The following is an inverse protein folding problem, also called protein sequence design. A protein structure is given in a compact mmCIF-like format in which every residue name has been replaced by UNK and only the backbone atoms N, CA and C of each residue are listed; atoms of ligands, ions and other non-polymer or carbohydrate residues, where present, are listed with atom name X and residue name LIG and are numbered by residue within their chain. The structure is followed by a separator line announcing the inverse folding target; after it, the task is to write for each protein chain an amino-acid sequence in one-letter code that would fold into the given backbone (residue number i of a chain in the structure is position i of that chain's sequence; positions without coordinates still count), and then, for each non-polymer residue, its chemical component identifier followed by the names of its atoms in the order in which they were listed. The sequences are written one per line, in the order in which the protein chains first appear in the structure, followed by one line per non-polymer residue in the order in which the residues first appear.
data_IF_740980369699
#
_entry.id   IF_740980369699
#
_cell.length_a   1.000
_cell.length_b   1.000
_cell.length_c   1.000
_cell.angle_alpha   90.00
_cell.angle_beta   90.00
_cell.angle_gamma   90.00
#
_symmetry.space_group_name_H-M   'P 1'
#
loop_
_entity.id
_entity.type
_entity.pdbx_description
1 polymer ?
#
# COMPACT_ATOMS: atom_id res chain seq x y z
N UNK A 1 2.49 4.18 -10.31
CA UNK A 1 3.51 3.43 -10.95
C UNK A 1 3.41 2.42 -11.64
N UNK A 2 3.80 1.84 -12.58
CA UNK A 2 3.27 0.62 -13.01
C UNK A 2 4.36 -0.17 -13.87
N UNK A 3 4.74 -0.86 -13.67
CA UNK A 3 6.25 -1.59 -14.03
C UNK A 3 6.46 -2.22 -15.70
N UNK A 4 5.29 -2.70 -15.56
CA UNK A 4 4.65 -3.96 -17.09
C UNK A 4 4.47 -2.57 -18.48
N UNK A 5 5.29 -2.31 -18.94
CA UNK A 5 4.87 -1.42 -20.28
C UNK A 5 3.93 -1.95 -20.68
N UNK A 6 3.26 -3.34 -20.98
CA UNK A 6 1.79 -3.70 -22.16
C UNK A 6 0.87 -3.27 -20.90
N UNK A 7 0.42 -3.44 -19.24
CA UNK A 7 -0.28 -3.15 -18.52
C UNK A 7 -0.15 -1.46 -18.41
N UNK A 8 0.71 -0.84 -18.55
CA UNK A 8 1.02 0.34 -18.29
C UNK A 8 -0.20 1.35 -19.76
N UNK A 9 0.27 0.62 -20.75
CA UNK A 9 -0.32 1.10 -21.94
C UNK A 9 -1.50 1.36 -22.11
N UNK A 10 -2.08 0.02 -21.75
CA UNK A 10 -3.68 -0.64 -21.58
C UNK A 10 -4.24 0.31 -20.74
N UNK A 11 -3.80 0.34 -19.17
CA UNK A 11 -4.19 1.57 -18.32
C UNK A 11 -4.74 2.64 -18.66
N UNK A 12 -3.18 3.17 -18.94
CA UNK A 12 -3.14 4.58 -19.97
C UNK A 12 -4.08 5.18 -21.06
N UNK A 13 -4.33 4.23 -21.59
CA UNK A 13 -5.50 4.28 -23.05
C UNK A 13 -7.14 4.28 -22.27
N UNK A 14 -7.50 3.35 -21.24
CA UNK A 14 -8.55 2.92 -20.24
C UNK A 14 -8.79 4.32 -20.02
N UNK A 15 -7.64 4.98 -18.81
CA UNK A 15 -8.28 6.18 -18.10
C UNK A 15 -8.27 7.66 -19.26
N UNK A 16 -7.58 7.53 -20.49
CA UNK A 16 -7.72 8.30 -21.29
C UNK A 16 -9.18 8.52 -21.77
N UNK A 17 -9.47 7.36 -22.65
CA UNK A 17 -11.16 6.83 -23.17
C UNK A 17 -11.91 7.39 -21.83
N UNK A 18 -11.31 7.01 -20.62
CA UNK A 18 -12.46 7.55 -19.67
C UNK A 18 -12.77 8.60 -19.24
N UNK A 19 -12.08 9.31 -18.87
CA UNK A 19 -12.08 10.93 -18.97
C UNK A 19 -12.88 11.75 -20.15
N UNK A 20 -12.43 11.21 -21.74
CA UNK A 20 -12.99 11.60 -22.68
C UNK A 20 -14.50 11.18 -22.06
N UNK A 21 -15.18 10.16 -22.14
CA UNK A 21 -16.64 10.03 -21.79
C UNK A 21 -17.01 10.86 -20.69
N UNK A 22 -16.25 11.02 -19.83
CA UNK A 22 -17.05 12.37 -18.46
C UNK A 22 -16.49 13.42 -19.66
N UNK A 23 -16.71 13.94 -20.21
CA UNK A 23 -16.46 15.23 -20.92
C UNK A 23 -15.25 16.17 -21.24
N UNK A 24 -14.13 15.58 -20.84
CA UNK A 24 -12.83 15.99 -21.20
C UNK A 24 -12.37 16.30 -22.44
N UNK A 25 -11.69 17.32 -23.25
CA UNK A 25 -11.22 17.67 -24.23
C UNK A 25 -10.04 16.40 -24.11
N UNK A 26 -9.53 15.82 -25.34
CA UNK A 26 -8.42 14.99 -25.96
C UNK A 26 -7.40 15.37 -24.99
N UNK A 27 -6.93 16.58 -25.27
CA UNK A 27 -5.66 17.13 -24.65
C UNK A 27 -5.83 17.35 -22.81
N UNK A 28 -6.41 17.78 -22.75
CA UNK A 28 -7.03 17.63 -21.20
C UNK A 28 -6.80 16.19 -20.57
N UNK A 29 -7.63 14.99 -21.16
CA UNK A 29 -7.24 14.23 -20.49
C UNK A 29 -6.03 12.64 -20.66
N UNK A 30 -5.05 13.75 -21.85
CA UNK A 30 -4.28 13.09 -21.65
C UNK A 30 -3.16 13.83 -20.63
N UNK A 31 -3.37 15.39 -21.07
CA UNK A 31 -2.29 16.14 -19.77
C UNK A 31 -2.78 15.12 -18.43
N UNK A 32 -3.92 15.14 -17.97
CA UNK A 32 -4.15 14.23 -16.91
C UNK A 32 -4.12 13.57 -16.33
N UNK A 33 -3.50 11.95 -17.95
CA UNK A 33 -3.04 10.87 -17.60
C UNK A 33 -1.51 10.52 -17.42
N UNK A 34 -0.79 11.41 -18.25
CA UNK A 34 0.41 11.92 -18.04
C UNK A 34 1.01 12.04 -16.61
N UNK A 35 -0.28 13.06 -15.95
CA UNK A 35 0.32 13.69 -14.47
C UNK A 35 -0.44 12.27 -13.35
N UNK A 36 -1.19 11.31 -13.49
CA UNK A 36 -1.97 10.61 -12.68
C UNK A 36 -0.89 9.16 -12.82
N UNK A 37 -0.33 8.63 -14.06
CA UNK A 37 0.00 7.39 -14.06
C UNK A 37 2.12 7.53 -14.83
N UNK A 38 2.53 7.07 -14.20
CA UNK A 38 4.18 6.84 -14.51
C UNK A 38 4.62 5.52 -14.88
N UNK A 39 5.17 5.43 -15.62
CA UNK A 39 6.02 4.07 -15.80
C UNK A 39 6.89 3.39 -15.54
N UNK A 40 7.47 2.82 -14.67
CA UNK A 40 8.79 2.52 -14.12
C UNK A 40 8.44 1.41 -12.59
N UNK A 41 9.86 1.52 -11.92
CA UNK A 41 9.54 0.36 -10.68
C UNK A 41 9.41 2.09 -9.81
N UNK A 42 8.56 1.22 -8.90
CA UNK A 42 7.65 2.11 -7.79
C UNK A 42 8.62 2.32 -6.78
N UNK A 43 9.88 1.07 -6.68
CA UNK A 43 10.72 1.42 -5.36
C UNK A 43 11.90 2.27 -6.02
N UNK A 44 12.08 2.61 -7.35
CA UNK A 44 13.15 3.36 -8.31
C UNK A 44 12.79 4.61 -8.15
N UNK A 45 11.69 5.15 -8.80
CA UNK A 45 10.38 6.12 -9.27
C UNK A 45 11.45 7.43 -8.27
N UNK A 46 11.96 8.54 -8.60
CA UNK A 46 11.81 9.44 -8.50
C UNK A 46 10.11 10.07 -7.73
N UNK A 47 9.47 9.98 -7.08
CA UNK A 47 8.29 10.27 -6.65
C UNK A 47 7.96 11.55 -6.00
N UNK A 48 7.68 12.66 -6.28
CA UNK A 48 8.20 14.13 -5.60
C UNK A 48 7.19 14.28 -5.55
N UNK A 49 6.80 14.96 -4.07
CA UNK A 49 5.29 15.32 -3.25
C UNK A 49 5.22 14.73 -1.86
N UNK A 50 3.69 15.01 -1.20
CA UNK A 50 3.43 14.54 0.02
C UNK A 50 1.93 14.30 -0.60
N UNK A 51 1.67 12.67 -0.24
CA UNK A 51 0.09 12.84 -0.25
C UNK A 51 -1.06 12.42 1.26
N UNK A 52 -1.52 12.60 0.94
CA UNK A 52 -2.99 12.75 1.50
C UNK A 52 -2.99 11.08 2.11
N UNK A 53 -3.21 11.02 1.37
CA UNK A 53 -3.50 9.25 1.26
C UNK A 53 -2.51 8.33 0.04
N UNK A 54 -2.16 7.23 0.42
CA UNK A 54 -1.73 5.96 -0.51
C UNK A 54 -2.50 4.85 -0.20
N UNK A 55 -3.13 4.23 -1.01
CA UNK A 55 -3.97 3.23 -0.90
C UNK A 55 -3.04 2.00 -2.16
N UNK A 56 -2.84 0.60 -1.79
CA UNK A 56 -2.67 -0.56 -2.58
C UNK A 56 -2.43 -1.34 -2.00
N UNK A 57 -2.28 -2.40 -2.96
CA UNK A 57 -2.36 -3.89 -2.82
C UNK A 57 -0.97 -4.15 -3.38
N UNK A 58 0.32 -4.45 -2.59
CA UNK A 58 1.87 -4.46 -3.05
C UNK A 58 2.12 -5.52 -3.41
N UNK A 59 3.17 -5.96 -4.19
CA UNK A 59 3.29 -7.34 -4.97
C UNK A 59 3.87 -8.20 -4.15
N UNK A 60 3.49 -9.95 -3.68
CA UNK A 60 3.86 -11.08 -3.06
C UNK A 60 5.31 -11.19 -3.76
N UNK A 61 6.18 -10.64 -3.74
CA UNK A 61 8.01 -11.50 -4.46
C UNK A 61 8.50 -11.67 -3.34
N UNK A 62 8.84 -13.05 -3.54
CA UNK A 62 10.09 -13.45 -2.51
C UNK A 62 11.64 -12.69 -2.92
N UNK A 63 12.64 -11.87 -1.81
CA UNK A 63 14.20 -11.99 -2.49
C UNK A 63 14.58 -13.07 -3.47
N UNK A 64 14.40 -14.18 -3.20
CA UNK A 64 14.94 -15.40 -4.34
C UNK A 64 14.62 -15.18 -5.99
N UNK A 65 13.28 -14.16 -6.07
CA UNK A 65 13.28 -13.98 -7.35
C UNK A 65 13.36 -12.74 -7.72
N UNK A 66 14.14 -12.19 -7.12
CA UNK A 66 14.53 -10.79 -8.09
C UNK A 66 15.50 -10.93 -8.20
N UNK A 67 16.60 -10.08 -9.33
CA UNK A 67 17.81 -9.97 -9.68
C UNK A 67 18.94 -9.52 -8.91
N UNK A 68 20.02 -10.15 -8.67
CA UNK A 68 20.98 -9.55 -7.60
C UNK A 68 21.13 -8.36 -7.61
N UNK A 69 21.38 -7.40 -8.80
CA UNK A 69 21.64 -5.91 -8.76
C UNK A 69 20.39 -5.45 -8.00
N UNK A 70 19.43 -5.64 -8.73
CA UNK A 70 18.01 -4.83 -8.40
C UNK A 70 18.05 -5.48 -6.71
N UNK A 71 18.06 -6.27 -6.09
CA UNK A 71 17.76 -6.53 -5.27
C UNK A 71 18.79 -5.90 -3.87
N UNK A 72 20.31 -5.45 -4.37
CA UNK A 72 21.12 -4.94 -3.78
C UNK A 72 20.88 -3.34 -3.76
N UNK A 73 20.02 -2.86 -4.93
CA UNK A 73 19.77 -1.51 -5.09
C UNK A 73 18.56 -1.02 -4.09
N UNK A 74 17.75 -2.10 -3.77
CA UNK A 74 16.62 -2.03 -3.34
C UNK A 74 17.07 -2.08 -1.23
N UNK A 75 17.79 -2.89 -1.23
CA UNK A 75 18.70 -3.37 0.28
C UNK A 75 19.03 -1.73 0.63
N UNK A 76 20.38 -0.91 -0.76
CA UNK A 76 21.00 0.25 -0.24
C UNK A 76 20.16 1.29 0.39
N UNK A 77 18.70 1.38 -0.46
CA UNK A 77 17.62 2.71 0.02
C UNK A 77 16.40 2.17 0.44
N UNK A 78 16.36 0.83 1.24
CA UNK A 78 14.96 0.71 1.70
C UNK A 78 15.84 -0.09 3.33
N UNK A 79 15.91 0.26 4.47
CA UNK A 79 15.73 -0.11 6.07
C UNK A 79 15.81 -1.77 6.31
N UNK A 80 14.21 -1.35 5.71
CA UNK A 80 13.30 -2.53 5.74
C UNK A 80 13.71 -3.86 5.18
N UNK A 81 14.25 -3.72 3.94
CA UNK A 81 14.41 -4.71 2.87
C UNK A 81 15.81 -5.58 3.85
N UNK A 82 15.47 -6.20 5.00
CA UNK A 82 16.33 -6.97 5.77
C UNK A 82 16.00 -8.28 5.35
N UNK A 83 17.07 -9.24 5.56
CA UNK A 83 17.12 -10.93 5.32
C UNK A 83 16.23 -11.46 4.03
N UNK A 84 15.57 -12.06 4.92
CA UNK A 84 14.35 -12.65 3.75
C UNK A 84 13.06 -11.90 3.51
N UNK A 85 13.25 -10.32 3.91
CA UNK A 85 11.93 -9.14 3.52
C UNK A 85 11.83 -9.62 1.85
N UNK A 86 9.97 -9.90 1.74
CA UNK A 86 9.28 -9.84 0.48
C UNK A 86 9.19 -8.48 -0.07
N UNK A 87 9.19 -8.44 -1.25
CA UNK A 87 9.18 -6.94 -1.84
C UNK A 87 8.10 -5.89 -1.39
N UNK A 88 7.06 -6.39 -1.02
CA UNK A 88 5.69 -5.95 -0.11
C UNK A 88 6.04 -4.79 1.08
N UNK A 89 7.34 -5.54 1.75
CA UNK A 89 7.97 -4.60 2.96
C UNK A 89 8.51 -2.98 2.74
N UNK A 90 9.22 -3.14 1.24
CA UNK A 90 10.43 -1.60 1.36
C UNK A 90 8.99 -1.09 0.26
N UNK A 91 7.91 -1.79 0.09
CA UNK A 91 6.58 -0.79 -0.59
C UNK A 91 6.41 -0.50 0.39
N UNK A 92 5.90 -1.04 1.49
CA UNK A 92 5.20 0.10 2.99
C UNK A 92 6.09 0.89 3.23
N UNK A 93 7.57 0.94 3.55
CA UNK A 93 8.29 1.67 4.11
C UNK A 93 8.77 3.13 2.91
N UNK A 94 8.71 2.80 1.59
CA UNK A 94 8.39 3.78 0.72
C UNK A 94 7.38 4.66 0.53
N UNK A 95 6.38 4.12 0.59
CA UNK A 95 4.58 4.40 1.13
C UNK A 95 4.40 5.45 1.79
N UNK A 96 4.61 5.08 2.93
CA UNK A 96 5.10 5.51 4.07
C UNK A 96 5.59 7.14 4.29
N UNK A 97 6.97 7.21 3.59
CA UNK A 97 7.53 7.91 3.32
C UNK A 97 7.01 9.42 2.45
N UNK A 98 6.41 8.79 1.55
CA UNK A 98 5.43 10.21 0.73
C UNK A 98 4.04 10.28 1.44
N UNK A 99 3.78 9.82 2.74
CA UNK A 99 2.85 10.55 3.40
C UNK A 99 2.97 12.20 3.79
N UNK A 100 2.04 12.81 3.61
CA UNK A 100 2.33 14.48 4.08
C UNK A 100 1.89 13.88 5.75
N UNK A 101 1.96 14.59 6.58
CA UNK A 101 1.47 14.86 8.30
C UNK A 101 0.34 15.13 8.21
N UNK A 102 -0.41 13.61 9.02
CA UNK A 102 -1.64 13.65 8.61
C UNK A 102 -2.31 12.48 7.92
N UNK A 103 -1.53 12.25 6.79
CA UNK A 103 -1.75 11.49 5.70
C UNK A 103 -1.68 9.76 6.18
N UNK A 104 -2.19 9.01 5.24
CA UNK A 104 -2.66 7.81 5.48
C UNK A 104 -2.76 6.45 4.70
N UNK A 105 -1.94 5.65 4.90
CA UNK A 105 -1.57 4.59 4.54
C UNK A 105 -2.65 3.45 4.54
N UNK A 106 -3.27 3.00 3.44
CA UNK A 106 -4.37 1.98 3.59
C UNK A 106 -4.10 0.73 2.31
N UNK A 107 -2.94 -0.38 3.23
CA UNK A 107 -2.76 -1.56 2.36
C UNK A 107 -3.36 -2.85 2.94
N UNK A 108 -3.96 -4.01 1.46
CA UNK A 108 -4.21 -5.36 1.53
C UNK A 108 -2.81 -6.17 1.86
N UNK A 109 -2.07 -6.21 2.28
CA UNK A 109 -0.89 -7.58 2.24
C UNK A 109 -0.71 -8.08 2.83
N UNK A 110 0.15 -9.43 2.73
CA UNK A 110 0.81 -10.17 3.84
C UNK A 110 0.54 -9.89 5.21
N UNK A 111 0.45 -10.61 6.27
CA UNK A 111 0.39 -9.71 7.61
C UNK A 111 1.52 -10.51 8.26
N UNK A 112 2.46 -11.11 7.82
CA UNK A 112 3.80 -12.21 8.17
C UNK A 112 4.98 -10.73 8.13
N UNK A 113 5.17 -9.57 8.20
CA UNK A 113 5.79 -8.59 8.55
C UNK A 113 5.60 -8.42 10.35
N UNK A 114 4.32 -8.77 10.89
CA UNK A 114 3.85 -8.23 12.01
C UNK A 114 4.21 -9.33 12.82
N UNK A 115 5.01 -10.54 12.36
CA UNK A 115 5.01 -11.68 13.31
C UNK A 115 6.31 -12.24 12.90
N UNK A 116 6.77 -11.98 11.84
CA UNK A 116 7.99 -12.92 11.51
C UNK A 116 9.57 -11.94 11.87
N UNK A 117 10.70 -12.58 12.15
CA UNK A 117 12.37 -11.89 12.21
C UNK A 117 12.51 -11.06 11.43
N UNK A 118 12.20 -11.29 10.03
CA UNK A 118 12.68 -9.94 9.18
C UNK A 118 11.50 -8.80 8.94
N UNK A 119 10.43 -8.81 9.94
CA UNK A 119 9.68 -7.45 9.96
C UNK A 119 10.12 -6.64 10.99
N UNK A 120 10.72 -7.14 11.81
CA UNK A 120 11.27 -6.13 12.89
C UNK A 120 12.05 -4.74 12.24
N UNK A 121 12.38 -4.55 11.13
CA UNK A 121 12.72 -3.43 11.08
C UNK A 121 11.44 -2.51 10.44
N UNK A 122 10.55 -2.61 9.55
CA UNK A 122 9.56 -2.69 9.62
C UNK A 122 8.54 -2.19 10.64
N UNK A 123 8.38 -3.45 11.66
CA UNK A 123 7.97 -2.67 13.06
C UNK A 123 8.13 -1.41 13.70
N UNK A 124 9.99 -1.50 13.57
CA UNK A 124 10.28 -0.45 14.40
C UNK A 124 10.30 1.22 13.97
N UNK A 125 10.55 1.03 12.08
CA UNK A 125 10.32 1.94 11.72
C UNK A 125 8.54 2.83 12.10
N UNK A 126 7.82 1.72 11.51
CA UNK A 126 5.95 2.37 11.60
C UNK A 126 6.29 2.93 13.23
N UNK A 127 6.72 2.20 14.40
CA UNK A 127 6.14 2.26 15.55
C UNK A 127 6.97 4.10 16.20
N UNK A 128 8.43 3.78 15.53
CA UNK A 128 8.96 4.86 15.69
C UNK A 128 8.48 6.43 15.21
N UNK A 129 7.83 6.60 13.93
CA UNK A 129 7.29 7.67 13.58
C UNK A 129 6.01 7.81 12.80
N UNK A 130 5.03 6.60 13.03
CA UNK A 130 3.56 6.20 12.44
C UNK A 130 2.92 5.52 13.14
N UNK A 131 1.56 5.60 13.26
CA UNK A 131 0.38 5.44 14.07
C UNK A 131 0.10 4.23 13.28
N UNK A 132 -0.05 3.28 13.77
CA UNK A 132 -0.90 1.80 13.41
C UNK A 132 -2.17 1.98 13.82
N UNK A 133 -3.20 2.61 12.48
CA UNK A 133 -4.86 2.83 13.36
C UNK A 133 -5.67 1.58 13.73
N UNK A 134 -5.35 0.47 12.50
CA UNK A 134 -6.35 -0.39 12.33
C UNK A 134 -5.21 -1.61 11.61
N UNK A 135 -5.87 -2.57 12.27
CA UNK A 135 -5.35 -4.09 11.20
C UNK A 135 -6.68 -5.09 11.71
N UNK A 136 -6.67 -5.40 10.15
CA UNK A 136 -7.23 -6.27 9.86
C UNK A 136 -7.33 -7.77 9.34
N UNK A 137 -6.89 -8.58 10.08
CA UNK A 137 -6.62 -10.26 9.71
C UNK A 137 -7.91 -10.82 8.84
N UNK A 138 -7.22 -10.93 7.88
CA UNK A 138 -8.51 -11.65 6.44
C UNK A 138 -7.76 -13.33 6.62
N UNK A 139 -7.07 -13.97 7.56
CA UNK A 139 -6.89 -15.03 7.39
C UNK A 139 -7.96 -15.85 7.02
N UNK A 140 -8.18 -17.10 6.40
CA UNK A 140 -9.06 -17.72 5.79
C UNK A 140 -10.69 -17.52 5.81
N UNK A 141 -10.66 -15.93 5.03
CA UNK A 141 -11.62 -15.40 4.63
C UNK A 141 -11.65 -15.31 2.91
N UNK A 142 -12.38 -15.35 2.19
CA UNK A 142 -12.41 -15.42 0.67
C UNK A 142 -12.41 -14.10 0.23
N UNK A 143 -11.09 -13.47 0.51
CA UNK A 143 -10.60 -12.22 0.27
C UNK A 143 -10.02 -12.42 -1.17
N UNK A 144 -10.10 -13.50 -1.42
CA UNK A 144 -9.23 -13.35 -2.65
C UNK A 144 -10.24 -14.34 -3.79
N UNK A 145 -9.98 -14.04 -5.27
CA UNK A 145 -10.83 -15.17 -6.58
C UNK A 145 -9.78 -16.66 -6.43
N UNK A 146 -8.26 -16.66 -5.82
CA UNK A 146 -7.73 -17.76 -6.12
C UNK A 146 -7.23 -18.68 -4.86
N UNK A 147 -6.69 -19.70 -4.99
CA UNK A 147 -6.88 -20.47 -3.33
C UNK A 147 -4.96 -19.82 -3.86
N UNK A 148 -4.93 -18.69 -3.11
CA UNK A 148 -3.44 -17.78 -3.11
C UNK A 148 -3.42 -18.29 -1.56
N UNK A 149 -2.73 -19.08 -1.04
CA UNK A 149 -2.52 -18.80 0.64
C UNK A 149 -1.11 -17.60 0.81
N UNK A 150 -2.28 -17.02 0.83
CA UNK A 150 -2.18 -15.83 1.33
C UNK A 150 -2.48 -15.42 2.83
N UNK A 151 -1.60 -15.04 3.81
CA UNK A 151 -1.89 -14.28 5.24
C UNK A 151 -2.41 -12.84 5.11
N UNK A 152 -3.63 -12.52 4.09
CA UNK A 152 -3.96 -11.58 3.94
C UNK A 152 -4.26 -10.61 5.30
N UNK A 153 -3.89 -9.27 5.29
CA UNK A 153 -4.21 -8.34 6.33
C UNK A 153 -4.84 -7.07 5.51
N UNK A 154 -5.59 -6.56 5.87
CA UNK A 154 -5.94 -4.46 6.06
C UNK A 154 -4.79 -3.98 7.06
N UNK A 155 -3.79 -3.29 5.97
CA UNK A 155 -3.21 -2.24 7.44
C UNK A 155 -3.75 -0.75 7.34
N UNK A 156 -3.91 0.02 8.07
CA UNK A 156 -4.14 1.58 7.57
C UNK A 156 -2.89 2.03 8.95
N UNK A 157 -2.15 2.61 8.48
CA UNK A 157 -0.81 3.25 9.06
C UNK A 157 -0.98 4.57 8.99
N UNK A 158 -1.10 6.03 9.79
CA UNK A 158 -0.88 7.12 9.74
C UNK A 158 0.12 7.94 10.22
N UNK A 159 0.64 9.15 9.19
CA UNK A 159 1.97 9.78 9.62
C UNK A 159 1.31 11.46 10.81
N UNK A 160 0.74 10.40 12.17
CA UNK A 160 0.09 11.33 12.90
C UNK A 160 0.98 10.89 14.05
N UNK A 161 0.35 11.24 16.03
CA UNK A 161 1.31 10.30 16.68
C UNK A 161 0.48 9.21 17.27
N UNK A 162 1.33 8.58 17.90
CA UNK A 162 0.83 7.31 18.48
C UNK A 162 -0.21 7.70 19.17
N UNK A 163 -1.51 6.32 19.16
CA UNK A 163 -2.66 6.07 19.67
C UNK A 163 -3.03 4.29 20.02
N UNK A 164 -4.17 4.33 20.31
CA UNK A 164 -4.95 2.62 20.27
C UNK A 164 -5.05 2.44 18.85
N UNK A 165 -4.44 1.05 18.41
CA UNK A 165 -4.72 0.25 17.38
C UNK A 165 -6.23 -0.62 17.32
N UNK A 166 -6.79 -0.46 16.48
CA UNK A 166 -8.56 -1.14 16.57
C UNK A 166 -7.90 -2.34 15.41
N UNK A 167 -8.04 -3.42 16.27
CA UNK A 167 -8.23 -4.65 15.72
C UNK A 167 -9.52 -5.05 15.17
N UNK A 168 -9.82 -5.95 14.23
CA UNK A 168 -10.77 -7.18 13.68
C UNK A 168 -10.31 -8.45 13.22
N UNK A 169 -10.80 -8.96 13.25
CA UNK A 169 -10.33 -10.77 12.60
C UNK A 169 -11.26 -11.02 11.94
N UNK A 170 -10.90 -11.73 10.79
CA UNK A 170 -11.85 -12.96 10.06
C UNK A 170 -13.69 -12.04 9.67
N UNK A 171 -13.36 -10.69 9.76
CA UNK A 171 -14.57 -10.29 9.52
C UNK A 171 -15.42 -10.46 8.04
N UNK A 172 -16.70 -10.55 8.26
CA UNK A 172 -17.50 -11.12 7.05
C UNK A 172 -17.23 -9.88 6.13
N UNK A 173 -17.30 -10.59 4.78
CA UNK A 173 -16.19 -9.48 3.70
C UNK A 173 -18.48 -9.67 3.05
N UNK A 174 -18.60 -8.79 3.48
CA UNK A 174 -20.23 -8.02 3.34
C UNK A 174 -20.05 -6.38 3.23
N UNK A 175 -20.91 -5.83 2.47
CA UNK A 175 -21.24 -4.55 2.62
C UNK A 175 -20.94 -3.29 4.03
N UNK A 176 -22.06 -4.62 4.78
CA UNK A 176 -22.45 -3.66 6.04
C UNK A 176 -21.58 -4.18 7.33
N UNK A 177 -21.03 -5.03 7.27
CA UNK A 177 -19.75 -5.26 8.49
C UNK A 177 -18.40 -4.71 7.94
N UNK A 178 -17.89 -4.51 7.08
CA UNK A 178 -16.94 -3.81 6.00
C UNK A 178 -17.71 -2.29 6.14
N UNK A 179 -18.24 -1.93 6.62
CA UNK A 179 -18.79 -0.22 7.07
C UNK A 179 -18.77 -0.07 8.31
N UNK A 180 -19.11 -1.15 9.33
CA UNK A 180 -19.27 -0.98 10.61
C UNK A 180 -17.48 -0.89 10.90
N UNK A 181 -16.23 -1.68 10.26
CA UNK A 181 -15.28 -1.68 10.29
C UNK A 181 -14.29 -0.60 9.95
N UNK A 182 -15.03 -0.09 9.20
CA UNK A 182 -14.06 1.33 8.70
C UNK A 182 -15.21 2.62 9.09
N UNK A 183 -16.45 2.55 10.14
CA UNK A 183 -16.82 3.38 10.58
C UNK A 183 -15.73 3.74 12.43
N UNK A 184 -15.54 2.19 12.32
CA UNK A 184 -14.53 2.46 13.64
C UNK A 184 -13.39 3.49 13.69
N UNK A 185 -13.17 3.69 12.56
CA UNK A 185 -11.58 4.70 12.17
C UNK A 185 -12.64 6.33 12.46
N UNK A 186 -13.37 6.24 12.40
CA UNK A 186 -14.27 7.63 12.77
C UNK A 186 -14.41 7.94 14.00
N UNK A 187 -14.44 7.00 15.20
CA UNK A 187 -14.26 7.29 16.29
C UNK A 187 -13.25 8.29 16.91
N UNK A 188 -12.02 8.57 16.47
CA UNK A 188 -10.71 8.78 16.99
C UNK A 188 -11.05 10.89 17.45
N UNK A 189 -11.60 10.95 16.68
CA UNK A 189 -12.14 12.35 16.72
C UNK A 189 -12.88 12.61 18.40
N UNK A 190 -12.17 12.34 19.05
CA UNK A 190 -13.01 12.85 20.94
C UNK A 190 -12.51 11.95 22.00
N UNK A 191 -11.30 12.79 22.21
CA UNK A 191 -10.64 11.86 23.58
C UNK A 191 -10.52 13.66 24.28
N UNK A 192 -11.05 14.37 24.38
CA UNK A 192 -11.40 16.00 25.40
C UNK A 192 -10.89 15.01 26.54
#
# INVERSE_FOLDING_TARGET
VELHHGTFRSTYAAVVALLKREGLSANAATALADRWLSQGDFLLAPLEGQFDFVVGNPPYVRPELIPAPLLAEYRSRYQTMYDRADLYIPFIEHSLSLLDKGGTLGFICADRWMKNRYGGPLRSFVAGKFHLKMYVGMVDTPAFHSDVIAYPAITIISREALGPTRIAHRPAINPAVLRLVADELKFDMSFE
#
